data_IF_834003435781
#
_entry.id   IF_834003435781
#
_cell.length_a   1.000
_cell.length_b   1.000
_cell.length_c   1.000
_cell.angle_alpha   90.00
_cell.angle_beta   90.00
_cell.angle_gamma   90.00
#
_symmetry.space_group_name_H-M   'P 1'
#
loop_
_entity.id
_entity.type
_entity.pdbx_description
1 polymer ?
#
# COMPACT_ATOMS: atom_id res chain seq x y z
N UNK A 1 10.68 -2.65 -33.55
CA UNK A 1 9.99 -3.27 -32.21
C UNK A 1 11.06 -2.62 -31.14
N UNK A 2 10.63 -1.87 -30.42
CA UNK A 2 12.23 -1.44 -29.29
C UNK A 2 12.52 -2.56 -28.23
N UNK A 3 13.37 -3.21 -28.58
CA UNK A 3 13.82 -4.16 -27.30
C UNK A 3 14.20 -3.39 -26.33
N UNK A 4 13.22 -3.68 -25.24
CA UNK A 4 12.97 -3.07 -23.59
C UNK A 4 14.82 -3.77 -23.44
N UNK A 5 15.51 -2.77 -22.53
CA UNK A 5 16.96 -3.15 -22.31
C UNK A 5 16.57 -3.15 -21.06
N UNK A 6 16.09 -4.15 -20.22
CA UNK A 6 16.40 -4.83 -18.82
C UNK A 6 16.92 -4.55 -18.32
N UNK A 7 19.03 -4.60 -18.51
CA UNK A 7 20.25 -4.17 -18.16
C UNK A 7 20.00 -3.31 -17.35
N UNK A 8 19.50 -1.59 -17.52
CA UNK A 8 19.72 -0.85 -16.87
C UNK A 8 18.71 -0.45 -15.49
N UNK A 9 17.34 -1.25 -15.67
CA UNK A 9 16.19 -1.55 -14.60
C UNK A 9 16.50 -2.37 -13.22
N UNK A 10 17.68 -3.63 -14.10
CA UNK A 10 18.51 -4.60 -12.83
C UNK A 10 19.47 -3.65 -12.08
N UNK A 11 20.24 -2.81 -12.92
CA UNK A 11 20.81 -1.97 -12.25
C UNK A 11 20.43 -0.92 -11.21
N UNK A 12 19.49 -0.54 -11.87
CA UNK A 12 18.77 0.77 -10.66
C UNK A 12 18.14 0.22 -9.78
N UNK A 13 17.89 -1.39 -9.59
CA UNK A 13 16.99 -2.22 -8.93
C UNK A 13 17.89 -2.42 -7.70
N UNK A 14 19.48 -3.31 -8.08
CA UNK A 14 20.41 -3.80 -7.18
C UNK A 14 20.85 -2.43 -6.55
N UNK A 15 21.03 -1.51 -6.73
CA UNK A 15 21.82 -0.04 -6.55
C UNK A 15 20.47 0.21 -5.29
N UNK A 16 19.79 0.69 -5.50
CA UNK A 16 18.32 0.45 -4.66
C UNK A 16 18.24 -0.38 -3.19
N UNK A 17 18.48 -1.46 -3.52
CA UNK A 17 18.63 -2.79 -2.16
C UNK A 17 20.20 -2.50 -1.49
N UNK A 18 21.45 -2.41 -2.34
CA UNK A 18 22.29 -2.16 -1.86
C UNK A 18 22.25 -0.68 -0.48
N UNK A 19 21.83 0.36 -1.25
CA UNK A 19 21.97 1.54 -0.14
C UNK A 19 21.08 1.65 0.74
N UNK A 20 20.04 0.75 1.08
CA UNK A 20 18.53 0.64 2.14
C UNK A 20 19.15 0.10 3.29
N UNK A 21 20.16 -0.85 3.29
CA UNK A 21 20.31 -1.25 4.70
C UNK A 21 21.04 -0.23 5.71
N UNK A 22 21.44 0.60 5.61
CA UNK A 22 21.59 1.59 7.15
C UNK A 22 20.26 2.46 7.41
N UNK A 23 19.54 2.39 6.71
CA UNK A 23 18.68 4.15 6.98
C UNK A 23 16.93 2.93 7.73
N UNK A 24 16.88 1.75 7.16
CA UNK A 24 15.80 1.21 7.36
C UNK A 24 15.55 0.28 8.83
N UNK A 25 14.19 0.47 9.36
CA UNK A 25 14.56 -0.03 11.04
C UNK A 25 13.04 0.10 10.78
N UNK A 26 12.52 -1.24 12.49
CA UNK A 26 11.48 -1.71 12.45
C UNK A 26 10.86 -1.21 13.93
N UNK A 27 9.66 -0.85 13.42
CA UNK A 27 8.74 -0.53 15.27
C UNK A 27 8.40 -1.81 15.77
N UNK A 28 8.25 -1.84 16.92
CA UNK A 28 7.85 -2.39 17.74
C UNK A 28 6.95 -2.12 18.79
N UNK A 29 6.02 -1.85 17.87
CA UNK A 29 4.91 -1.10 18.78
C UNK A 29 3.23 -2.34 19.00
N UNK A 30 1.92 -1.91 19.47
CA UNK A 30 1.38 -2.63 20.39
C UNK A 30 0.11 -2.93 18.93
N UNK A 31 -0.66 -3.91 18.99
CA UNK A 31 -1.87 -4.29 17.85
C UNK A 31 -3.03 -3.21 18.40
N UNK A 32 -2.82 -2.94 19.58
CA UNK A 32 -4.47 -1.97 19.96
C UNK A 32 -3.63 -0.52 19.90
N UNK A 33 -4.92 0.25 19.57
CA UNK A 33 -4.38 1.56 19.51
C UNK A 33 -5.45 2.28 18.80
N UNK A 34 -6.02 4.15 18.75
CA UNK A 34 -6.51 4.60 18.23
C UNK A 34 -5.75 4.68 16.42
N UNK A 35 -4.54 4.47 16.27
CA UNK A 35 -3.54 4.70 15.47
C UNK A 35 -3.92 3.73 14.33
N UNK A 36 -3.98 2.56 14.69
CA UNK A 36 -4.47 1.03 14.08
C UNK A 36 -6.00 1.18 13.58
N UNK A 37 -6.73 1.94 14.07
CA UNK A 37 -8.09 2.23 13.57
C UNK A 37 -8.05 3.30 12.77
N UNK A 38 -7.31 4.10 12.68
CA UNK A 38 -7.35 5.24 11.75
C UNK A 38 -6.16 4.63 10.03
N UNK A 39 -5.51 3.68 10.77
CA UNK A 39 -4.80 2.95 9.25
C UNK A 39 -5.98 2.20 8.71
N UNK A 40 -6.61 1.35 9.50
CA UNK A 40 -7.90 0.66 8.71
C UNK A 40 -9.02 1.15 8.27
N UNK A 41 -9.13 2.48 8.86
CA UNK A 41 -10.11 3.42 8.44
C UNK A 41 -10.07 4.10 6.69
N UNK A 42 -8.57 4.92 7.01
CA UNK A 42 -8.23 5.62 6.13
C UNK A 42 -8.23 4.33 4.84
N UNK A 43 -7.13 2.91 4.70
CA UNK A 43 -6.97 2.48 3.67
C UNK A 43 -8.34 1.58 3.64
N UNK A 44 -9.68 1.45 4.34
CA UNK A 44 -11.15 1.05 3.63
C UNK A 44 -11.42 2.69 2.80
N UNK A 45 -11.52 3.65 3.19
CA UNK A 45 -11.57 4.43 2.56
C UNK A 45 -10.94 4.51 0.96
N UNK A 46 -10.03 4.79 0.97
CA UNK A 46 -9.34 4.74 -0.54
C UNK A 46 -9.07 3.49 -1.27
N UNK A 47 -9.31 2.22 -0.61
CA UNK A 47 -9.45 1.00 -1.64
C UNK A 47 -11.53 1.56 -2.00
N UNK A 48 -12.03 1.40 -1.26
CA UNK A 48 -13.55 2.42 -1.58
C UNK A 48 -13.57 3.22 -2.47
N UNK A 49 -12.53 4.36 -2.56
CA UNK A 49 -12.45 5.71 -3.60
C UNK A 49 -11.62 4.58 -4.49
N UNK A 50 -10.30 4.37 -4.72
CA UNK A 50 -10.05 4.13 -5.87
C UNK A 50 -10.76 2.71 -6.38
N UNK A 51 -11.53 2.49 -6.08
CA UNK A 51 -13.01 1.03 -6.89
C UNK A 51 -13.52 2.00 -7.54
N UNK A 52 -14.25 3.28 -6.89
CA UNK A 52 -14.85 3.96 -7.71
C UNK A 52 -14.64 5.12 -8.65
N UNK A 53 -13.26 5.45 -8.43
CA UNK A 53 -12.41 5.73 -9.24
C UNK A 53 -12.19 4.74 -10.92
N UNK A 54 -11.80 3.78 -10.63
CA UNK A 54 -11.82 2.99 -11.51
C UNK A 54 -13.18 2.39 -12.64
N UNK A 55 -14.27 2.50 -11.66
CA UNK A 55 -15.66 2.30 -12.41
C UNK A 55 -15.87 3.26 -12.97
N UNK A 56 -15.75 4.47 -12.98
CA UNK A 56 -15.95 5.54 -13.95
C UNK A 56 -14.72 5.81 -14.88
N UNK A 57 -13.80 4.74 -15.22
CA UNK A 57 -12.87 4.89 -16.18
C UNK A 57 -13.30 3.69 -17.14
N UNK A 58 -14.66 3.13 -16.85
CA UNK A 58 -14.89 1.84 -17.46
C UNK A 58 -13.96 0.83 -16.91
N UNK A 59 -13.38 0.89 -16.01
CA UNK A 59 -12.53 -0.85 -15.86
C UNK A 59 -13.75 -1.72 -15.64
N UNK A 60 -13.05 -3.16 -16.20
CA UNK A 60 -13.93 -4.38 -15.94
C UNK A 60 -14.15 -4.57 -14.15
N UNK A 61 -15.17 -4.82 -14.32
CA UNK A 61 -15.74 -5.06 -12.30
C UNK A 61 -14.85 -5.74 -11.53
N UNK A 62 -13.77 -6.94 -12.42
CA UNK A 62 -12.91 -7.47 -11.34
C UNK A 62 -11.70 -6.53 -11.39
N UNK A 63 -10.80 -5.72 -12.49
CA UNK A 63 -9.67 -4.65 -12.54
C UNK A 63 -10.41 -3.73 -11.65
N UNK A 64 -11.19 -2.97 -11.69
CA UNK A 64 -11.27 -2.36 -10.61
C UNK A 64 -11.57 -2.09 -9.13
N UNK A 65 -12.11 -3.77 -8.71
CA UNK A 65 -11.54 -4.46 -7.56
C UNK A 65 -10.27 -4.43 -7.34
N UNK A 66 -9.48 -5.09 -8.32
CA UNK A 66 -8.24 -5.35 -7.77
C UNK A 66 -7.50 -3.57 -7.68
N UNK A 67 -7.81 -2.59 -8.82
CA UNK A 67 -7.02 -1.52 -8.37
C UNK A 67 -7.19 -0.76 -7.40
N UNK A 68 -8.20 -0.73 -6.57
CA UNK A 68 -8.87 -0.02 -6.00
C UNK A 68 -7.51 -0.83 -4.62
N UNK A 69 -7.83 -2.01 -4.13
CA UNK A 69 -6.95 -2.71 -3.47
C UNK A 69 -6.12 -2.63 -3.13
N UNK A 70 -5.14 -2.83 -4.24
CA UNK A 70 -3.79 -2.67 -4.81
C UNK A 70 -3.11 -1.00 -4.34
N UNK A 71 -4.36 -0.07 -4.71
CA UNK A 71 -4.09 1.35 -4.98
C UNK A 71 -3.57 1.86 -3.10
N UNK A 72 -4.78 1.42 -2.33
CA UNK A 72 -4.86 1.61 -1.08
C UNK A 72 -3.76 0.61 -0.36
N UNK A 73 -3.51 -0.05 -0.51
CA UNK A 73 -2.03 -1.03 0.06
C UNK A 73 -0.88 -0.66 -0.16
N UNK A 74 -0.78 -0.19 -1.48
CA UNK A 74 0.25 0.79 -1.80
C UNK A 74 0.34 1.81 -1.11
N UNK A 75 -0.95 2.54 -0.45
CA UNK A 75 -0.32 3.83 0.27
C UNK A 75 -0.12 3.73 1.28
N UNK A 76 -0.47 2.31 2.01
CA UNK A 76 0.00 1.91 3.44
C UNK A 76 1.56 1.49 3.18
N UNK A 77 2.20 0.50 2.51
CA UNK A 77 3.35 0.50 2.18
C UNK A 77 4.27 1.48 1.93
N UNK A 78 3.53 2.21 1.11
CA UNK A 78 4.28 3.42 0.89
C UNK A 78 4.60 4.62 2.56
N UNK A 79 3.59 4.91 3.03
CA UNK A 79 3.96 5.38 4.48
C UNK A 79 4.86 4.47 5.27
N UNK A 80 4.42 3.37 5.32
CA UNK A 80 5.40 2.35 6.59
C UNK A 80 7.48 2.39 6.14
N UNK A 81 7.30 2.26 4.65
CA UNK A 81 8.33 2.43 4.13
C UNK A 81 9.26 3.94 4.32
N UNK A 82 7.97 4.98 4.29
CA UNK A 82 8.47 6.38 4.64
C UNK A 82 8.86 6.39 6.07
N UNK A 83 8.56 5.93 7.02
CA UNK A 83 8.40 6.01 8.58
C UNK A 83 9.62 5.40 8.92
N UNK A 84 9.75 4.37 7.98
CA UNK A 84 11.44 3.13 8.19
C UNK A 84 12.57 4.23 7.78
N UNK A 85 12.80 5.43 7.64
CA UNK A 85 13.76 6.10 7.14
C UNK A 85 14.48 6.94 8.69
N UNK A 86 15.96 6.78 8.81
CA UNK A 86 16.51 6.97 10.34
C UNK A 86 15.85 7.98 11.24
N UNK A 87 15.20 9.01 10.88
CA UNK A 87 13.84 9.93 11.71
C UNK A 87 12.72 9.79 12.32
N UNK A 88 12.20 8.63 11.46
CA UNK A 88 10.74 8.19 11.61
C UNK A 88 10.52 7.18 13.06
N UNK A 89 9.25 6.30 12.55
CA UNK A 89 8.75 5.49 13.65
C UNK A 89 9.05 4.41 13.40
N UNK A 90 10.03 3.55 12.21
CA UNK A 90 10.22 2.42 11.83
C UNK A 90 8.97 1.91 11.35
N UNK A 91 9.40 0.84 10.45
CA UNK A 91 8.19 0.15 9.35
C UNK A 91 7.44 -0.56 10.70
N UNK A 92 6.18 -0.64 10.94
CA UNK A 92 5.44 -0.94 11.67
C UNK A 92 4.36 -2.53 11.01
N UNK A 93 4.43 -3.80 11.32
CA UNK A 93 4.05 -4.60 10.32
C UNK A 93 2.64 -4.51 10.95
N UNK A 94 2.40 -3.91 12.06
CA UNK A 94 0.69 -4.16 12.65
C UNK A 94 -0.02 -2.58 12.10
N UNK A 95 1.02 -1.85 12.08
CA UNK A 95 0.09 -0.95 10.95
C UNK A 95 -0.24 -1.22 9.29
N UNK A 96 0.59 -2.10 8.79
CA UNK A 96 0.39 -2.42 7.35
C UNK A 96 -0.34 -3.89 7.66
N UNK A 97 -0.84 -4.38 8.51
CA UNK A 97 -1.53 -5.33 8.60
C UNK A 97 -3.38 -4.48 8.95
N UNK A 98 -3.27 -3.89 9.41
CA UNK A 98 -4.23 -2.79 9.34
C UNK A 98 -4.59 -2.01 8.43
N UNK A 99 -3.78 -1.26 7.16
CA UNK A 99 -3.64 -1.25 6.39
C UNK A 99 -4.82 -2.19 5.38
N UNK A 100 -3.75 -3.85 5.14
CA UNK A 100 -4.28 -4.74 4.06
C UNK A 100 -6.09 -5.17 4.62
N UNK A 101 -5.72 -5.20 5.98
CA UNK A 101 -7.40 -5.72 6.55
C UNK A 101 -8.32 -4.21 5.95
N UNK A 102 -8.30 -2.89 6.16
CA UNK A 102 -8.83 -2.05 5.69
C UNK A 102 -8.99 -1.76 4.12
N UNK A 103 -8.10 -2.18 3.57
CA UNK A 103 -8.16 -2.17 2.28
C UNK A 103 -9.33 -3.11 2.17
N UNK A 104 -9.16 -4.70 1.94
CA UNK A 104 -10.16 -5.68 1.95
C UNK A 104 -11.54 -5.47 2.43
N UNK A 105 -12.04 -4.95 3.41
CA UNK A 105 -12.70 -4.03 4.65
C UNK A 105 -13.94 -2.90 3.01
N UNK A 106 -13.00 -2.15 2.79
CA UNK A 106 -13.28 -1.00 2.34
C UNK A 106 -13.77 -1.75 0.59
N UNK A 107 -12.91 -2.08 0.00
CA UNK A 107 -13.64 -2.99 -1.24
C UNK A 107 -14.83 -3.75 -0.82
N UNK A 108 -14.30 -4.54 -0.28
CA UNK A 108 -16.27 -5.37 0.38
C UNK A 108 -17.41 -4.30 0.54
N UNK A 109 -17.37 -3.60 1.12
CA UNK A 109 -17.92 -2.35 1.46
C UNK A 109 -19.00 -1.38 0.09
N UNK A 110 -17.45 -1.05 -0.88
CA UNK A 110 -18.29 -1.02 -2.04
C UNK A 110 -18.40 -1.41 -2.98
N UNK A 111 -18.05 -3.27 -3.32
CA UNK A 111 -18.33 -4.05 -4.02
C UNK A 111 -20.18 -4.46 -3.38
N UNK A 112 -20.57 -3.92 -1.95
CA UNK A 112 -21.82 -4.47 -1.88
C UNK A 112 -22.90 -3.10 -2.17
N UNK A 113 -22.79 -1.96 -2.01
CA UNK A 113 -23.03 -0.88 -2.02
C UNK A 113 -23.39 -0.30 -3.89
N UNK A 114 -22.82 -1.08 -4.73
CA UNK A 114 -22.51 -1.07 -6.13
C UNK A 114 -23.99 -1.72 -6.49
#
# INVERSE_FOLDING_TARGET
MSSITYKPLALIFSLIIITGCSGFHWSNDNWKGKDKAQHFAFSAAMAAAGNAYADRQNMQHRQAAQFGMVFSISLGAAKEFYDSRPSGTGWSLHDFAYDIAGAVAGYTLYQNFK
#
